data_IF_628342422761
#
_entry.id   IF_628342422761
#
_cell.length_a   1.000
_cell.length_b   1.000
_cell.length_c   1.000
_cell.angle_alpha   90.00
_cell.angle_beta   90.00
_cell.angle_gamma   90.00
#
_symmetry.space_group_name_H-M   'P 1'
#
loop_
_entity.id
_entity.type
_entity.pdbx_description
1 polymer ?
#
# COMPACT_ATOMS: atom_id res chain seq x y z
N UNK A 1 35.78 26.16 -9.55
CA UNK A 1 34.81 26.19 -8.35
C UNK A 1 35.86 24.69 -7.27
N UNK A 2 35.93 24.83 -6.13
CA UNK A 2 36.53 23.71 -5.38
C UNK A 2 35.75 22.13 -5.50
N UNK A 3 35.87 21.24 -5.58
CA UNK A 3 35.24 20.22 -5.31
C UNK A 3 34.87 19.93 -4.09
N UNK A 4 33.28 19.82 -4.24
CA UNK A 4 32.57 19.43 -2.44
C UNK A 4 32.71 18.27 -2.36
N UNK A 5 33.28 18.06 -1.06
CA UNK A 5 33.53 16.20 -0.38
C UNK A 5 32.10 15.97 -0.69
N UNK A 6 31.90 14.69 -1.01
CA UNK A 6 30.58 14.44 -1.21
C UNK A 6 29.89 14.49 -2.20
N UNK A 7 30.37 15.62 -3.27
CA UNK A 7 29.54 15.53 -4.50
C UNK A 7 29.10 13.95 -5.84
N UNK A 8 30.33 13.22 -5.29
CA UNK A 8 29.90 12.36 -5.94
C UNK A 8 29.02 11.17 -5.71
N UNK A 9 28.81 11.07 -4.32
CA UNK A 9 28.21 10.76 -3.35
C UNK A 9 26.78 11.23 -3.91
N UNK A 10 26.43 12.54 -3.23
CA UNK A 10 25.31 13.07 -3.00
C UNK A 10 24.57 12.78 -4.53
N UNK A 11 23.34 12.41 -4.57
CA UNK A 11 22.32 11.95 -5.58
C UNK A 11 21.84 13.10 -6.10
N UNK A 12 21.70 13.42 -7.59
CA UNK A 12 21.50 14.38 -8.60
C UNK A 12 19.65 14.76 -7.36
N UNK A 13 19.36 15.88 -7.17
CA UNK A 13 18.17 15.90 -6.72
C UNK A 13 16.89 15.69 -8.50
N UNK A 14 16.96 15.25 -9.28
CA UNK A 14 15.89 14.36 -10.38
C UNK A 14 15.81 13.34 -10.54
N UNK A 15 16.82 12.49 -10.30
CA UNK A 15 15.95 10.81 -10.36
C UNK A 15 14.89 10.40 -9.29
N UNK A 16 13.60 11.08 -9.32
CA UNK A 16 12.44 10.72 -8.75
C UNK A 16 12.52 9.18 -9.38
N UNK A 17 12.81 8.21 -8.11
CA UNK A 17 12.83 7.24 -8.71
C UNK A 17 11.05 6.70 -9.61
N UNK A 18 11.70 5.68 -10.50
CA UNK A 18 10.57 5.55 -11.77
C UNK A 18 9.49 4.74 -11.66
N UNK A 19 8.18 5.52 -11.56
CA UNK A 19 7.04 5.11 -11.17
C UNK A 19 6.65 3.40 -11.04
N UNK A 20 6.37 2.63 -10.67
CA UNK A 20 5.88 1.71 -11.05
C UNK A 20 4.47 1.68 -11.83
N UNK A 21 4.58 0.87 -12.65
CA UNK A 21 3.58 1.19 -13.64
C UNK A 21 2.79 0.20 -13.33
N UNK A 22 1.44 0.39 -14.04
CA UNK A 22 -0.17 -0.23 -13.46
C UNK A 22 0.15 -1.49 -14.50
N UNK A 23 0.35 -2.67 -13.78
CA UNK A 23 0.44 -3.98 -13.98
C UNK A 23 0.03 -4.98 -12.73
N UNK A 24 0.05 -6.26 -13.47
CA UNK A 24 0.15 -7.50 -12.63
C UNK A 24 1.89 -8.27 -11.98
N UNK A 25 2.40 -7.83 -10.97
CA UNK A 25 3.43 -8.56 -10.50
C UNK A 25 3.05 -9.58 -9.30
N UNK A 26 4.41 -10.55 -9.83
CA UNK A 26 4.40 -11.19 -8.69
C UNK A 26 5.00 -10.42 -7.24
N UNK A 27 5.02 -10.84 -5.95
CA UNK A 27 5.21 -10.79 -4.68
C UNK A 27 5.20 -11.48 -3.98
N UNK A 28 6.31 -11.18 -2.86
CA UNK A 28 6.34 -12.05 -2.01
C UNK A 28 6.26 -11.21 -0.65
N UNK A 29 5.81 -12.14 0.08
CA UNK A 29 4.78 -11.69 1.50
C UNK A 29 6.19 -11.65 2.59
N UNK A 30 6.51 -10.51 3.11
CA UNK A 30 7.96 -10.30 3.70
C UNK A 30 7.78 -10.23 5.22
N UNK A 31 6.21 -9.18 5.43
CA UNK A 31 6.00 -9.23 6.69
C UNK A 31 4.38 -9.19 7.07
N UNK A 32 4.09 -10.02 7.84
CA UNK A 32 2.57 -9.92 8.19
C UNK A 32 2.46 -9.23 9.74
N UNK A 33 1.08 -8.25 9.74
CA UNK A 33 1.16 -7.11 10.62
C UNK A 33 -0.52 -7.31 11.04
N UNK A 34 -1.72 -8.11 12.14
CA UNK A 34 -2.55 -7.49 12.44
C UNK A 34 -3.08 -6.57 13.23
N UNK A 35 -3.38 -5.57 12.86
CA UNK A 35 -4.12 -4.20 13.58
C UNK A 35 -5.09 -4.09 13.80
N UNK A 36 -5.68 -4.33 15.20
CA UNK A 36 -6.50 -4.22 15.54
C UNK A 36 -6.80 -2.78 16.00
N UNK A 37 -7.97 -2.33 15.00
CA UNK A 37 -8.95 -0.44 15.31
C UNK A 37 -10.38 -0.88 16.08
N UNK A 38 -11.04 0.06 16.10
CA UNK A 38 -12.51 0.11 17.18
C UNK A 38 -13.59 -0.56 15.77
N UNK A 39 -13.51 -0.10 14.96
CA UNK A 39 -14.04 -0.44 14.16
C UNK A 39 -13.76 -1.64 13.25
N UNK A 40 -12.70 -2.86 13.77
CA UNK A 40 -12.46 -3.92 12.82
C UNK A 40 -11.33 -4.06 12.91
N UNK A 41 -10.66 -5.31 12.55
CA UNK A 41 -9.48 -5.94 12.53
C UNK A 41 -9.00 -5.91 11.34
N UNK A 42 -7.17 -5.70 10.90
CA UNK A 42 -7.00 -5.46 8.98
C UNK A 42 -5.72 -5.95 9.72
N UNK A 43 -5.57 -7.00 8.16
CA UNK A 43 -4.19 -7.27 8.53
C UNK A 43 -3.62 -6.89 7.09
N UNK A 44 -2.08 -6.09 7.66
CA UNK A 44 -1.31 -5.43 6.64
C UNK A 44 -0.20 -6.07 6.45
N UNK A 45 -0.48 -6.82 4.79
CA UNK A 45 0.85 -7.71 4.37
C UNK A 45 1.90 -6.45 3.99
N UNK A 46 3.45 -6.40 4.24
CA UNK A 46 4.35 -5.87 3.87
C UNK A 46 4.88 -6.94 2.91
N UNK A 47 4.46 -6.49 1.12
CA UNK A 47 5.12 -7.50 0.23
C UNK A 47 6.83 -6.46 -0.30
N UNK A 48 7.42 -7.51 -2.04
CA UNK A 48 7.94 -7.16 -2.41
C UNK A 48 7.94 -7.89 -3.45
N UNK A 49 8.27 -7.68 -4.95
CA UNK A 49 8.18 -7.91 -5.76
C UNK A 49 9.41 -8.45 -6.11
N UNK A 50 9.25 -10.01 -6.55
CA UNK A 50 10.46 -10.42 -6.78
C UNK A 50 10.50 -11.76 -8.22
N UNK A 51 9.84 -11.33 -8.79
CA UNK A 51 9.55 -11.44 -10.50
C UNK A 51 9.62 -11.03 -11.05
N UNK A 52 10.09 -10.10 -12.81
CA UNK A 52 9.81 -9.14 -13.53
C UNK A 52 10.95 -7.74 -13.55
N UNK A 53 10.83 -6.99 -14.12
CA UNK A 53 11.52 -5.98 -14.24
C UNK A 53 11.96 -5.02 -13.29
N UNK A 54 10.62 -4.84 -12.35
CA UNK A 54 11.04 -4.57 -11.07
C UNK A 54 10.94 -5.56 -9.73
N UNK A 55 11.63 -6.30 -9.80
CA UNK A 55 12.32 -7.30 -8.80
C UNK A 55 12.93 -6.37 -7.85
N UNK A 56 12.17 -6.48 -6.77
CA UNK A 56 13.43 -5.62 -5.40
C UNK A 56 13.16 -4.22 -5.18
N UNK A 57 12.15 -3.51 -6.01
CA UNK A 57 11.53 -2.37 -6.30
C UNK A 57 11.41 -1.67 -4.91
N UNK A 58 10.48 -2.43 -3.93
CA UNK A 58 10.16 -1.62 -2.53
C UNK A 58 11.29 -1.71 -1.45
N UNK A 59 11.98 -2.91 -1.61
CA UNK A 59 13.55 -3.25 -0.81
C UNK A 59 14.72 -1.33 -1.57
N UNK A 60 14.51 -1.83 -2.75
CA UNK A 60 15.39 -0.42 -3.50
C UNK A 60 15.04 0.93 -3.03
N UNK A 61 13.68 0.75 -2.72
CA UNK A 61 13.35 2.49 -2.40
C UNK A 61 13.26 2.33 -1.32
N UNK A 62 13.13 1.59 -0.16
CA UNK A 62 13.33 1.38 1.65
C UNK A 62 14.68 1.45 1.56
N UNK A 63 15.35 1.07 1.03
CA UNK A 63 16.90 1.67 1.07
C UNK A 63 17.83 3.00 0.47
N UNK A 64 17.19 3.41 -0.15
CA UNK A 64 17.34 4.55 -0.83
C UNK A 64 16.82 5.79 -0.03
N UNK A 65 15.96 5.44 0.73
CA UNK A 65 15.05 6.73 1.75
C UNK A 65 16.36 6.92 2.29
N UNK A 66 17.00 8.47 2.86
CA UNK A 66 17.22 9.37 3.36
C UNK A 66 16.90 9.50 4.55
N UNK A 67 15.80 9.38 4.94
CA UNK A 67 14.98 9.79 6.39
C UNK A 67 15.13 8.56 7.10
N UNK A 68 15.71 9.42 8.40
CA UNK A 68 15.56 8.54 9.84
C UNK A 68 13.66 7.68 9.83
N UNK A 69 12.88 8.49 9.52
CA UNK A 69 11.43 7.06 9.47
C UNK A 69 11.30 6.71 8.23
N UNK A 70 12.28 5.45 8.17
CA UNK A 70 11.66 4.48 7.18
C UNK A 70 11.03 4.06 6.81
N UNK A 71 9.63 4.26 5.89
CA UNK A 71 8.22 3.43 5.27
C UNK A 71 8.62 2.56 4.43
N UNK A 72 7.78 1.36 4.60
CA UNK A 72 8.07 0.39 3.77
C UNK A 72 6.84 0.56 2.75
N UNK A 73 7.16 1.15 1.64
CA UNK A 73 5.59 1.83 0.45
C UNK A 73 5.31 0.40 0.06
N UNK A 74 5.06 -1.23 -0.08
CA UNK A 74 4.94 -2.56 -0.40
C UNK A 74 4.00 -2.93 0.02
N UNK A 75 2.88 -2.12 0.79
CA UNK A 75 1.64 -2.70 1.58
C UNK A 75 0.76 -2.81 1.21
N UNK A 76 -0.09 -4.08 1.90
CA UNK A 76 -1.35 -4.27 1.35
C UNK A 76 -2.19 -4.77 2.53
N UNK A 77 -3.64 -3.75 2.72
CA UNK A 77 -4.34 -4.20 3.43
C UNK A 77 -5.49 -5.19 3.75
N UNK A 78 -6.18 -5.94 4.09
CA UNK A 78 -7.04 -6.67 4.24
C UNK A 78 -7.68 -6.66 5.18
N UNK A 79 -9.26 -6.13 5.13
CA UNK A 79 -10.51 -6.05 6.07
C UNK A 79 -10.47 -7.27 6.33
N UNK A 80 -10.51 -7.78 8.01
CA UNK A 80 -10.91 -9.03 8.57
C UNK A 80 -12.44 -8.74 8.47
N UNK A 81 -13.35 -9.88 7.89
CA UNK A 81 -14.48 -9.82 8.19
C UNK A 81 -14.85 -10.14 9.33
N UNK A 82 -16.36 -9.49 9.97
CA UNK A 82 -16.46 -9.69 11.45
C UNK A 82 -17.42 -10.68 11.38
N UNK A 83 -18.18 -11.19 10.42
CA UNK A 83 -19.43 -12.19 10.39
C UNK A 83 -20.42 -11.40 11.49
N UNK A 84 -20.62 -9.69 11.10
CA UNK A 84 -21.81 -9.47 11.49
C UNK A 84 -23.10 -9.37 10.36
N UNK A 85 -22.83 -10.05 9.36
CA UNK A 85 -23.93 -10.29 7.85
C UNK A 85 -24.32 -8.85 7.83
N UNK A 86 -23.59 -8.20 7.40
CA UNK A 86 -23.92 -6.52 7.05
C UNK A 86 -23.48 -6.72 5.54
N UNK A 87 -23.93 -5.85 4.81
CA UNK A 87 -23.70 -5.66 2.97
C UNK A 87 -22.21 -5.76 3.22
N UNK A 88 -21.48 -4.66 3.83
CA UNK A 88 -20.34 -4.20 4.09
C UNK A 88 -19.09 -4.86 4.80
N UNK A 89 -19.76 -6.07 5.82
CA UNK A 89 -18.98 -7.42 6.07
C UNK A 89 -19.07 -8.41 4.67
N UNK A 90 -20.33 -8.66 3.89
CA UNK A 90 -20.49 -9.38 2.71
C UNK A 90 -19.55 -8.68 2.04
N UNK A 91 -19.36 -7.82 1.56
CA UNK A 91 -18.37 -7.46 0.71
C UNK A 91 -16.71 -7.61 1.26
N UNK A 92 -16.74 -7.38 2.63
CA UNK A 92 -15.43 -7.69 2.96
C UNK A 92 -14.94 -9.36 2.74
N UNK A 93 -16.04 -9.92 3.06
CA UNK A 93 -15.67 -11.29 3.16
C UNK A 93 -15.43 -11.85 1.46
N UNK A 94 -15.99 -11.54 1.04
CA UNK A 94 -15.66 -11.98 -0.51
C UNK A 94 -14.18 -11.60 -1.19
N UNK A 95 -13.78 -10.35 -0.43
CA UNK A 95 -12.64 -9.66 -1.44
C UNK A 95 -11.30 -10.43 -0.44
N UNK A 96 -11.74 -10.41 0.96
CA UNK A 96 -11.00 -11.43 1.82
C UNK A 96 -10.57 -12.45 1.08
N UNK A 97 -11.97 -13.62 1.31
CA UNK A 97 -11.39 -14.71 0.43
C UNK A 97 -10.80 -14.59 -0.90
N UNK A 98 -11.09 -14.07 -1.94
CA UNK A 98 -10.67 -13.56 -2.39
C UNK A 98 -9.01 -13.61 -2.60
N UNK A 99 -8.52 -13.17 -1.75
CA UNK A 99 -6.88 -12.75 -1.56
C UNK A 99 -6.65 -14.01 -0.59
N UNK A 100 -6.88 -14.52 -0.35
CA UNK A 100 -6.74 -15.83 0.83
C UNK A 100 -6.78 -16.80 -0.46
N UNK A 101 -7.61 -17.08 -1.94
CA UNK A 101 -7.79 -18.13 -2.45
C UNK A 101 -6.63 -17.80 -2.95
N UNK A 102 -6.08 -16.74 -3.71
CA UNK A 102 -5.08 -16.18 -4.36
C UNK A 102 -3.52 -16.98 -3.94
N UNK A 103 -3.95 -16.35 -2.43
CA UNK A 103 -2.64 -17.55 -1.87
C UNK A 103 -2.33 -19.11 -1.99
N UNK A 104 -3.63 -19.54 -1.70
CA UNK A 104 -3.59 -21.58 -1.71
C UNK A 104 -3.35 -21.80 -3.24
N UNK A 105 -3.76 -20.91 -4.27
CA UNK A 105 -3.71 -21.60 -5.87
C UNK A 105 -2.50 -20.92 -5.98
N UNK A 106 -1.66 -20.21 -5.45
CA UNK A 106 -0.05 -20.03 -5.94
C UNK A 106 1.13 -20.33 -5.01
N UNK A 107 0.58 -21.13 -4.12
CA UNK A 107 1.28 -22.25 -3.31
C UNK A 107 0.71 -23.22 -2.55
N UNK A 108 1.25 -24.31 -3.42
CA UNK A 108 1.13 -25.91 -3.55
C UNK A 108 0.77 -25.99 -2.03
N UNK A 109 0.07 -26.44 -1.15
CA UNK A 109 0.19 -27.40 0.25
C UNK A 109 0.00 -26.31 1.16
N UNK A 110 -0.82 -25.26 0.35
CA UNK A 110 -0.74 -23.78 1.88
C UNK A 110 -2.76 -24.02 1.99
N UNK A 111 -2.98 -24.04 2.78
CA UNK A 111 -4.32 -24.05 3.46
C UNK A 111 -4.05 -23.05 4.53
N UNK A 112 -5.77 -21.93 4.08
CA UNK A 112 -5.64 -21.34 4.78
C UNK A 112 -6.22 -21.60 6.33
N UNK A 113 -5.65 -21.24 7.43
CA UNK A 113 -6.57 -22.06 8.65
C UNK A 113 -6.55 -21.01 9.78
N UNK A 114 -6.62 -19.66 9.75
CA UNK A 114 -6.84 -18.30 10.26
C UNK A 114 -5.29 -17.64 10.68
N UNK A 115 -4.60 -18.35 10.82
CA UNK A 115 -3.08 -18.05 11.19
C UNK A 115 -2.53 -16.94 9.88
N UNK A 116 -2.46 -15.50 10.30
CA UNK A 116 -1.82 -14.52 9.46
C UNK A 116 -0.41 -14.62 9.28
N UNK A 117 0.34 -15.57 10.20
CA UNK A 117 1.11 -15.55 9.94
C UNK A 117 1.98 -16.15 8.81
N UNK A 118 1.03 -17.16 9.21
CA UNK A 118 1.48 -18.50 7.65
C UNK A 118 1.67 -17.73 6.39
N UNK A 119 0.86 -16.55 6.09
CA UNK A 119 1.09 -15.82 4.84
C UNK A 119 2.51 -15.32 4.59
N UNK A 120 3.38 -14.95 5.62
CA UNK A 120 4.72 -14.27 5.42
C UNK A 120 5.44 -15.86 4.98
N UNK A 121 6.43 -15.24 3.83
CA UNK A 121 7.13 -15.69 2.98
C UNK A 121 6.04 -16.05 1.30
N UNK A 122 5.04 -16.72 1.44
CA UNK A 122 4.48 -16.66 0.55
C UNK A 122 4.58 -15.82 -0.51
N UNK A 123 4.38 -16.42 -2.10
CA UNK A 123 3.88 -15.58 -3.44
C UNK A 123 2.80 -15.89 -3.56
N UNK A 124 2.38 -14.73 -4.18
CA UNK A 124 1.15 -13.97 -4.62
C UNK A 124 1.31 -13.26 -5.84
N UNK A 125 0.08 -13.10 -7.10
CA UNK A 125 0.19 -11.95 -7.66
C UNK A 125 -0.85 -10.72 -7.01
N UNK A 126 0.05 -9.92 -7.30
CA UNK A 126 -0.64 -8.33 -7.09
C UNK A 126 -1.09 -7.72 -8.35
N UNK A 127 -2.34 -7.45 -8.06
CA UNK A 127 -2.54 -6.38 -9.21
C UNK A 127 -2.87 -4.96 -8.85
N UNK A 128 -1.65 -4.30 -9.43
CA UNK A 128 -1.48 -2.66 -9.26
C UNK A 128 -2.32 -2.35 -9.70
N UNK A 129 -3.14 -0.68 -9.18
CA UNK A 129 -3.97 0.36 -10.08
C UNK A 129 -2.90 1.86 -9.19
N UNK A 130 -3.41 2.57 -10.15
CA UNK A 130 -2.81 3.90 -10.07
C UNK A 130 -3.93 4.30 -8.94
N UNK A 131 -3.78 4.81 -7.78
CA UNK A 131 -4.76 5.62 -7.12
C UNK A 131 -4.24 7.43 -6.88
N UNK A 132 -4.97 7.91 -7.45
CA UNK A 132 -4.76 9.66 -7.09
C UNK A 132 -4.35 9.96 -5.60
N UNK A 133 -3.67 10.75 -5.18
CA UNK A 133 -3.54 11.08 -3.19
C UNK A 133 -3.84 12.93 -3.81
N UNK A 134 -4.21 13.27 -2.76
CA UNK A 134 -4.45 14.50 -2.33
C UNK A 134 -3.12 14.63 -1.51
N UNK A 135 -1.89 15.78 -1.52
CA UNK A 135 -1.42 16.29 -0.02
C UNK A 135 -1.40 17.40 0.27
N UNK A 136 -1.88 17.99 0.73
CA UNK A 136 -1.35 19.57 0.98
C UNK A 136 -1.65 20.66 -0.22
N UNK A 137 -3.02 20.25 -1.04
CA UNK A 137 -2.97 20.99 -2.44
C UNK A 137 -2.50 20.27 -3.27
N UNK A 138 -1.44 19.85 -3.22
CA UNK A 138 -0.99 18.94 -4.12
C UNK A 138 -1.48 17.86 -4.87
N UNK A 139 -1.93 17.18 -5.99
CA UNK A 139 -2.68 16.22 -6.29
C UNK A 139 -1.29 15.53 -7.24
N UNK A 140 -1.66 13.90 -6.83
CA UNK A 140 -0.71 13.43 -7.50
C UNK A 140 -0.90 11.67 -7.74
N UNK A 141 -0.52 10.95 -8.27
CA UNK A 141 -1.09 9.68 -8.63
C UNK A 141 0.34 8.82 -8.00
N UNK A 142 -0.09 7.35 -7.04
CA UNK A 142 0.69 6.54 -6.57
C UNK A 142 -0.21 5.47 -7.13
N UNK A 143 1.50 4.21 -6.84
CA UNK A 143 0.61 2.80 -7.42
C UNK A 143 0.49 1.69 -6.02
N UNK A 144 -0.87 1.75 -6.24
CA UNK A 144 -0.98 0.51 -4.89
C UNK A 144 -1.70 -0.27 -5.19
N UNK A 145 -1.13 -1.38 -4.42
CA UNK A 145 -2.10 -2.87 -4.62
C UNK A 145 -3.26 -2.64 -4.44
N UNK A 146 -4.43 -3.20 -5.61
CA UNK A 146 -5.70 -3.23 -5.79
C UNK A 146 -6.33 -4.36 -5.17
N UNK A 147 -5.88 -5.62 -5.51
CA UNK A 147 -6.26 -6.92 -4.80
C UNK A 147 -4.97 -8.00 -5.39
N UNK A 148 -5.13 -8.76 -4.49
CA UNK A 148 -4.22 -10.12 -4.89
C UNK A 148 -4.87 -11.47 -6.00
N UNK A 149 -4.45 -11.87 -6.58
CA UNK A 149 -4.72 -12.99 -7.39
C UNK A 149 -3.41 -13.90 -7.78
N UNK A 150 -3.84 -14.88 -8.48
CA UNK A 150 -3.13 -16.35 -8.40
C UNK A 150 -1.85 -16.17 -8.96
N UNK A 151 -0.09 -16.65 -8.88
CA UNK A 151 1.26 -16.30 -10.02
C UNK A 151 0.78 -16.51 -11.25
N UNK A 152 -0.29 -17.77 -11.58
CA UNK A 152 -0.21 -18.03 -12.88
C UNK A 152 -1.29 -17.09 -13.62
N UNK A 153 -2.49 -16.59 -13.32
CA UNK A 153 -3.02 -15.55 -13.68
C UNK A 153 -2.77 -14.44 -14.50
N UNK A 154 -1.23 -13.96 -12.76
CA UNK A 154 -0.05 -12.72 -13.89
C UNK A 154 0.47 -12.97 -14.90
N UNK A 155 1.50 -14.51 -15.03
CA UNK A 155 1.62 -15.24 -15.70
C UNK A 155 1.18 -15.30 -17.15
N UNK A 156 -0.39 -15.52 -17.15
CA UNK A 156 -1.16 -15.78 -18.06
C UNK A 156 -1.85 -14.41 -19.08
N UNK A 157 -1.13 -13.33 -17.88
CA UNK A 157 -1.99 -12.31 -18.37
C UNK A 157 -3.96 -12.27 -18.79
N UNK A 158 -4.11 -13.30 -17.61
CA UNK A 158 -5.33 -12.97 -17.45
C UNK A 158 -5.60 -12.38 -16.19
N UNK A 159 -5.34 -11.11 -16.18
CA UNK A 159 -5.71 -9.95 -15.32
C UNK A 159 -6.64 -8.43 -16.07
N UNK A 160 -7.34 -8.06 -15.14
CA UNK A 160 -7.94 -6.68 -16.00
C UNK A 160 -7.10 -5.82 -15.15
N UNK A 161 -6.03 -5.04 -15.60
CA UNK A 161 -5.79 -3.47 -15.36
C UNK A 161 -7.42 -2.80 -14.77
N UNK A 162 -7.34 -2.66 -13.92
CA UNK A 162 -8.15 -1.54 -12.99
C UNK A 162 -8.12 -0.31 -13.42
N UNK A 163 -8.89 0.91 -14.19
CA UNK A 163 -8.87 2.05 -14.38
C UNK A 163 -8.54 2.94 -13.28
N UNK A 164 -7.68 4.23 -13.31
CA UNK A 164 -7.33 4.58 -12.23
C UNK A 164 -8.33 5.19 -11.16
N UNK A 165 -7.96 5.36 -9.81
CA UNK A 165 -9.08 5.32 -8.89
C UNK A 165 -9.20 6.99 -8.82
N UNK A 166 -9.62 7.89 -9.27
CA UNK A 166 -9.78 9.43 -8.80
C UNK A 166 -10.43 9.48 -7.35
N UNK A 167 -9.55 10.68 -6.90
CA UNK A 167 -10.66 10.87 -5.58
C UNK A 167 -11.89 11.39 -5.86
N UNK A 168 -12.54 11.40 -5.07
CA UNK A 168 -14.19 11.83 -5.37
C UNK A 168 -14.16 12.90 -4.81
N UNK A 169 -14.20 14.24 -5.68
CA UNK A 169 -13.78 15.67 -4.88
C UNK A 169 -15.41 16.08 -4.23
N UNK A 170 -16.27 15.29 -4.94
CA UNK A 170 -18.21 15.36 -4.19
C UNK A 170 -18.29 14.92 -2.85
N UNK A 171 -17.45 14.61 -2.02
CA UNK A 171 -17.42 14.30 -0.73
C UNK A 171 -16.65 15.35 0.30
N UNK A 172 -16.11 16.44 0.10
CA UNK A 172 -15.39 17.44 0.77
C UNK A 172 -16.80 18.04 1.54
N UNK A 173 -17.33 17.20 2.50
CA UNK A 173 -18.42 17.85 3.80
C UNK A 173 -17.08 18.88 4.17
N UNK A 174 -17.57 20.02 2.99
CA UNK A 174 -17.22 21.98 4.21
C UNK A 174 -16.95 21.35 5.82
N UNK A 175 -15.92 20.89 6.21
CA UNK A 175 -15.50 21.30 7.59
C UNK A 175 -15.73 22.87 7.69
N UNK A 176 -16.54 23.87 8.28
CA UNK A 176 -16.41 25.06 9.07
C UNK A 176 -15.39 25.59 9.04
N UNK A 177 -14.39 25.97 8.87
CA UNK A 177 -13.60 26.32 9.47
C UNK A 177 -13.90 27.71 10.83
N UNK A 178 -13.81 27.02 11.80
CA UNK A 178 -14.38 28.15 12.79
C UNK A 178 -12.78 29.31 12.51
N UNK A 179 -12.84 30.33 12.67
CA UNK A 179 -12.13 31.36 12.84
C UNK A 179 -11.65 31.37 14.31
N UNK A 180 -10.60 30.95 15.13
CA UNK A 180 -10.15 31.44 16.48
C UNK A 180 -9.92 33.08 16.33
N UNK A 181 -11.02 33.46 16.83
CA UNK A 181 -10.97 34.80 17.80
C UNK A 181 -9.16 35.55 18.39
N UNK A 182 -8.75 36.56 16.84
CA UNK A 182 -7.96 36.77 17.82
C UNK A 182 -7.77 37.71 19.07
N UNK A 183 -7.72 37.09 20.29
CA UNK A 183 -8.12 38.10 21.38
C UNK A 183 -7.20 37.29 22.81
N UNK A 184 -6.97 36.12 22.83
CA UNK A 184 -5.93 35.76 23.91
C UNK A 184 -4.74 35.18 23.71
N UNK A 185 -3.76 36.50 23.50
CA UNK A 185 -2.43 36.02 23.90
C UNK A 185 -2.26 36.59 24.90
N UNK A 186 -2.29 37.22 26.15
CA UNK A 186 -1.80 37.88 27.30
C UNK A 186 -2.06 36.26 28.57
N UNK A 187 -1.32 35.36 28.97
CA UNK A 187 -1.10 34.99 30.36
C UNK A 187 -0.26 33.94 29.92
N UNK A 188 0.95 32.92 29.98
CA UNK A 188 1.67 32.35 30.46
C UNK A 188 2.83 32.82 31.14
N UNK A 189 3.08 32.74 32.65
CA UNK A 189 4.08 33.39 33.26
C UNK A 189 5.21 32.34 33.02
N UNK A 190 6.30 33.10 32.67
CA UNK A 190 8.00 32.82 32.45
C UNK A 190 8.20 32.24 33.62
#
# INVERSE_FOLDING_TARGET
MKPVKGYEEARAMGEGQERLPVDGYIVKILNVEEVNYEWGSVIVLSYDIVEGEYAGYYKKNYGMQAREDKKWKGVHRMNVPKGDGTEKDEWTMSAFKRDIEAFEDSNSGFHWDWDEKKLKGLVAGAVMQEREYEFNGNTGFWTACHHLTSVERIREGKFKIPKPKMLDRSKVKQTDFVPLAEGELSELPF
#
